data_IF_302600766112
#
_entry.id   IF_302600766112
#
_cell.length_a   1.000
_cell.length_b   1.000
_cell.length_c   1.000
_cell.angle_alpha   90.00
_cell.angle_beta   90.00
_cell.angle_gamma   90.00
#
_symmetry.space_group_name_H-M   'P 1'
#
loop_
_entity.id
_entity.type
_entity.pdbx_description
1 polymer ?
#
# COMPACT_ATOMS: atom_id res chain seq x y z
N UNK A 1 13.83 22.43 15.46
CA UNK A 1 14.25 22.27 13.74
C UNK A 1 12.92 21.47 14.07
N UNK A 2 12.26 22.11 12.53
CA UNK A 2 11.45 20.87 12.24
C UNK A 2 12.21 20.14 11.31
N UNK A 3 11.62 19.09 12.01
CA UNK A 3 12.05 17.50 11.29
C UNK A 3 11.83 17.75 9.46
N UNK A 4 12.43 17.69 8.36
CA UNK A 4 12.05 17.86 7.52
C UNK A 4 11.30 16.50 6.56
N UNK A 5 11.77 15.24 7.84
CA UNK A 5 10.86 13.49 7.45
C UNK A 5 9.84 13.96 7.73
N UNK A 6 8.97 14.76 8.43
CA UNK A 6 7.77 14.95 9.30
C UNK A 6 6.75 15.65 7.61
N UNK A 7 7.70 16.79 7.49
CA UNK A 7 7.00 17.31 5.83
C UNK A 7 7.15 16.66 5.15
N UNK A 8 7.85 15.92 4.67
CA UNK A 8 7.56 15.08 3.58
C UNK A 8 6.41 14.00 3.52
N UNK A 9 6.54 13.09 4.93
CA UNK A 9 5.28 12.47 5.15
C UNK A 9 4.24 13.20 4.91
N UNK A 10 3.85 14.35 5.55
CA UNK A 10 2.60 14.88 5.49
C UNK A 10 1.99 15.36 3.92
N UNK A 11 3.35 15.52 3.09
CA UNK A 11 2.98 16.11 1.58
C UNK A 11 2.62 14.68 0.67
N UNK A 12 3.38 13.59 1.02
CA UNK A 12 2.98 12.17 0.46
C UNK A 12 1.55 11.81 1.22
N UNK A 13 0.82 12.27 2.52
CA UNK A 13 -0.38 11.68 2.82
C UNK A 13 -1.35 12.59 2.25
N UNK A 14 -1.17 14.38 1.69
CA UNK A 14 -1.68 14.93 1.14
C UNK A 14 -1.97 14.64 -0.52
N UNK A 15 -0.65 14.20 -0.93
CA UNK A 15 -0.82 13.93 -2.34
C UNK A 15 -1.65 12.41 -2.32
N UNK A 16 -1.61 11.69 -1.69
CA UNK A 16 -2.36 10.39 -1.56
C UNK A 16 -3.83 10.88 -1.28
N UNK A 17 -4.17 11.41 -0.32
CA UNK A 17 -5.67 12.13 -0.69
C UNK A 17 -6.36 12.38 -1.46
N UNK A 18 -5.60 13.26 -2.33
CA UNK A 18 -5.97 14.01 -3.61
C UNK A 18 -6.68 13.03 -4.81
N UNK A 19 -5.67 11.79 -4.58
CA UNK A 19 -5.41 11.28 -6.31
C UNK A 19 -6.89 10.60 -6.43
N UNK A 20 -8.10 10.77 -5.59
CA UNK A 20 -9.71 10.22 -6.26
C UNK A 20 -10.23 11.60 -6.88
N UNK A 21 -9.69 12.54 -6.87
CA UNK A 21 -9.87 14.19 -6.98
C UNK A 21 -9.16 13.98 -8.36
N UNK A 22 -8.18 13.63 -8.46
CA UNK A 22 -7.19 13.89 -9.59
C UNK A 22 -7.53 13.42 -10.98
N UNK A 23 -7.60 11.95 -10.81
CA UNK A 23 -7.99 10.65 -11.62
C UNK A 23 -8.92 10.71 -12.38
N UNK A 24 -9.25 9.87 -13.34
CA UNK A 24 -10.66 9.72 -13.93
C UNK A 24 -10.83 8.35 -13.35
N UNK A 25 -12.00 8.11 -13.97
CA UNK A 25 -12.57 6.65 -13.63
C UNK A 25 -12.07 5.25 -14.73
N UNK A 26 -10.93 5.50 -15.28
CA UNK A 26 -9.71 4.35 -15.82
C UNK A 26 -8.63 4.81 -14.89
N UNK A 27 -8.34 5.83 -14.59
CA UNK A 27 -6.59 5.54 -13.84
C UNK A 27 -7.24 5.68 -12.28
N UNK A 28 -8.35 5.49 -11.81
CA UNK A 28 -8.78 5.14 -10.28
C UNK A 28 -8.49 3.60 -10.53
N UNK A 29 -9.51 2.88 -11.68
CA UNK A 29 -9.52 1.64 -11.88
C UNK A 29 -8.04 0.97 -11.54
N UNK A 30 -7.47 1.55 -12.67
CA UNK A 30 -5.70 1.32 -12.53
C UNK A 30 -4.83 1.33 -11.28
N UNK A 31 -4.84 2.28 -10.81
CA UNK A 31 -4.45 2.61 -9.17
C UNK A 31 -4.93 1.03 -8.17
N UNK A 32 -6.95 0.75 -8.59
CA UNK A 32 -6.69 0.21 -7.74
C UNK A 32 -6.47 -1.31 -7.60
N UNK A 33 -6.45 -1.91 -8.88
CA UNK A 33 -5.86 -3.05 -9.66
C UNK A 33 -3.98 -2.97 -9.33
N UNK A 34 -3.79 -1.76 -9.42
CA UNK A 34 -1.98 -2.34 -9.35
C UNK A 34 -1.91 -2.45 -7.63
N UNK A 35 -3.09 -1.70 -6.56
CA UNK A 35 -2.91 -1.74 -5.24
C UNK A 35 -3.10 -3.37 -4.95
N UNK A 36 -4.42 -3.87 -5.72
CA UNK A 36 -4.66 -5.50 -5.46
C UNK A 36 -3.68 -6.36 -5.76
N UNK A 37 -2.78 -6.16 -6.51
CA UNK A 37 -1.96 -7.26 -6.77
C UNK A 37 -0.71 -7.23 -5.81
N UNK A 38 -0.39 -6.04 -5.21
CA UNK A 38 0.42 -5.78 -4.08
C UNK A 38 0.35 -6.05 -2.86
N UNK A 39 -0.99 -6.29 -2.21
CA UNK A 39 -2.00 -6.34 -1.01
C UNK A 39 -1.76 -8.44 -1.36
N UNK A 40 -1.25 -9.13 -2.20
CA UNK A 40 -0.67 -10.73 -1.84
C UNK A 40 0.18 -10.73 -1.55
N UNK A 41 1.04 -11.37 -0.55
CA UNK A 41 2.40 -12.12 -0.88
C UNK A 41 2.02 -13.18 -1.18
N UNK A 42 2.73 -13.51 -2.28
CA UNK A 42 2.63 -15.57 -2.94
C UNK A 42 2.87 -16.59 -1.70
N UNK A 43 1.83 -17.58 -1.59
CA UNK A 43 1.51 -18.21 -0.89
C UNK A 43 2.62 -19.43 -0.82
N UNK A 44 4.16 -19.00 -0.64
CA UNK A 44 5.14 -19.91 -0.95
C UNK A 44 5.86 -20.20 -0.10
N UNK A 45 5.58 -19.44 1.64
CA UNK A 45 5.91 -19.86 2.56
C UNK A 45 5.13 -20.58 4.30
N UNK A 46 4.12 -21.45 3.03
CA UNK A 46 3.10 -22.09 4.43
C UNK A 46 4.45 -23.58 4.98
N UNK A 47 6.09 -23.36 4.59
CA UNK A 47 6.61 -24.85 5.30
C UNK A 47 6.59 -24.51 6.67
N UNK A 48 6.46 -25.19 7.53
CA UNK A 48 6.56 -25.24 8.96
C UNK A 48 7.97 -25.51 9.33
N UNK A 49 9.23 -24.87 8.39
CA UNK A 49 10.05 -24.85 8.69
C UNK A 49 11.15 -23.92 8.33
N UNK A 50 10.56 -22.81 7.86
CA UNK A 50 11.06 -21.78 6.95
C UNK A 50 11.84 -20.68 8.15
N UNK A 51 13.13 -20.64 8.08
CA UNK A 51 13.83 -19.83 8.05
C UNK A 51 13.39 -18.26 8.29
N UNK A 52 13.71 -17.14 9.25
CA UNK A 52 13.46 -16.38 9.43
C UNK A 52 14.08 -15.32 8.56
N UNK A 53 12.90 -15.05 7.40
CA UNK A 53 14.20 -14.05 6.00
C UNK A 53 14.15 -12.74 6.44
N UNK A 54 15.40 -12.35 6.89
CA UNK A 54 15.39 -10.89 6.94
C UNK A 54 14.53 -10.62 5.82
N UNK A 55 13.89 -9.07 6.38
CA UNK A 55 12.62 -8.24 5.64
C UNK A 55 11.42 -8.84 5.30
N UNK A 56 11.21 -10.20 5.85
CA UNK A 56 9.67 -10.52 5.83
C UNK A 56 8.97 -9.80 6.34
N UNK A 57 9.19 -9.16 7.67
CA UNK A 57 8.39 -8.72 8.42
C UNK A 57 8.25 -7.18 7.55
N UNK A 58 9.15 -6.43 7.15
CA UNK A 58 8.96 -5.38 6.44
C UNK A 58 8.37 -5.43 5.06
N UNK A 59 8.14 -6.67 4.53
CA UNK A 59 7.14 -7.18 3.13
C UNK A 59 6.30 -6.73 3.86
N UNK A 60 5.73 -7.27 4.78
CA UNK A 60 4.39 -8.00 5.43
C UNK A 60 3.71 -6.23 6.05
N UNK A 61 4.59 -5.73 6.51
CA UNK A 61 4.34 -4.20 7.07
C UNK A 61 3.93 -3.58 5.83
N UNK A 62 4.71 -3.58 4.34
CA UNK A 62 4.40 -2.56 3.42
C UNK A 62 2.88 -3.43 2.55
N UNK A 63 2.65 -4.87 2.41
CA UNK A 63 1.67 -5.00 2.31
C UNK A 63 0.23 -4.76 2.79
N UNK A 64 0.65 -4.80 4.00
CA UNK A 64 -0.77 -3.97 5.12
C UNK A 64 -0.79 -2.65 4.89
N UNK A 65 0.27 -1.78 4.81
CA UNK A 65 0.02 -0.32 3.88
C UNK A 65 -0.95 -0.29 3.04
N UNK A 66 -0.70 -1.13 2.47
CA UNK A 66 -1.27 -1.05 0.72
C UNK A 66 -2.74 -1.47 0.90
N UNK A 67 -2.78 -2.36 1.91
CA UNK A 67 -4.13 -2.95 2.15
C UNK A 67 -4.94 -1.66 2.59
N UNK A 68 -4.60 -0.73 3.83
CA UNK A 68 -5.35 0.15 4.51
C UNK A 68 -5.21 1.16 3.22
N UNK A 69 -4.39 1.32 2.56
CA UNK A 69 -4.39 2.12 1.12
C UNK A 69 -5.51 2.41 0.28
N UNK A 70 -5.40 0.46 0.25
CA UNK A 70 -6.94 0.43 -0.96
C UNK A 70 -7.89 1.18 -0.01
N UNK A 71 -8.45 0.28 0.97
CA UNK A 71 -9.74 0.71 1.97
C UNK A 71 -9.98 2.57 1.56
N UNK A 72 -8.79 3.39 2.01
CA UNK A 72 -9.03 4.61 2.22
C UNK A 72 -9.29 5.42 1.02
N UNK A 73 -8.95 4.54 -0.05
CA UNK A 73 -9.06 5.03 -1.76
C UNK A 73 -10.18 4.85 -2.17
N UNK A 74 -11.15 4.21 -1.53
CA UNK A 74 -12.48 3.08 -1.96
C UNK A 74 -12.24 2.63 -2.89
N UNK A 75 -11.05 1.64 -2.76
CA UNK A 75 -10.89 0.64 -3.95
C UNK A 75 -11.78 -0.87 -3.88
N UNK A 76 -12.09 -1.07 -2.88
CA UNK A 76 -12.71 -1.95 -2.32
C UNK A 76 -14.43 -2.07 -2.69
N UNK A 77 -14.70 -2.84 -3.86
CA UNK A 77 -15.98 -2.74 -4.12
C UNK A 77 -16.50 -4.34 -3.03
N UNK A 78 -17.72 -4.17 -2.22
CA UNK A 78 -17.72 -5.39 -2.06
C UNK A 78 -18.36 -6.25 -3.08
#
# INVERSE_FOLDING_TARGET
MQDSGDARLIAYGKLIEALPGLLDAEGRAALCDWLSERQVMHDGQEDPGAVIVEGLETELAIAQVFRELSERLGCRQL
#
